data_IF_800956073111
#
_entry.id   IF_800956073111
#
_cell.length_a   1.000
_cell.length_b   1.000
_cell.length_c   1.000
_cell.angle_alpha   90.00
_cell.angle_beta   90.00
_cell.angle_gamma   90.00
#
_symmetry.space_group_name_H-M   'P 1'
#
loop_
_entity.id
_entity.type
_entity.pdbx_description
1 polymer ?
#
# COMPACT_ATOMS: atom_id res chain seq x y z
N UNK A 1 11.02 11.34 -21.17
CA UNK A 1 11.45 10.28 -20.03
C UNK A 1 9.71 10.63 -19.12
N UNK A 2 9.03 9.15 -19.35
CA UNK A 2 7.71 9.17 -18.49
C UNK A 2 7.70 9.90 -17.47
N UNK A 3 6.95 10.78 -16.80
CA UNK A 3 7.05 11.30 -15.05
C UNK A 3 6.60 9.94 -14.35
N UNK A 4 7.36 9.93 -13.56
CA UNK A 4 7.09 8.54 -12.63
C UNK A 4 5.93 9.16 -11.48
N UNK A 5 4.84 8.45 -11.55
CA UNK A 5 3.64 8.53 -10.62
C UNK A 5 3.32 7.22 -9.64
N UNK A 6 2.41 7.69 -8.88
CA UNK A 6 1.70 6.78 -7.87
C UNK A 6 0.10 7.57 -7.71
N UNK A 7 -0.81 6.59 -7.98
CA UNK A 7 -2.23 6.36 -7.97
C UNK A 7 -2.45 5.72 -6.91
N UNK A 8 -2.90 6.33 -5.87
CA UNK A 8 -4.24 5.89 -5.06
C UNK A 8 -5.61 5.51 -5.40
N UNK A 9 -6.29 4.51 -5.56
CA UNK A 9 -7.56 4.16 -5.71
C UNK A 9 -8.09 4.75 -5.04
N UNK A 10 -9.73 4.83 -5.75
CA UNK A 10 -10.85 5.27 -4.89
C UNK A 10 -11.65 3.99 -4.59
N UNK A 11 -11.16 2.94 -4.27
CA UNK A 11 -12.05 1.25 -4.19
C UNK A 11 -12.50 1.34 -2.68
N UNK A 12 -12.96 2.36 -1.99
CA UNK A 12 -13.55 2.26 -0.75
C UNK A 12 -12.89 2.59 0.43
N UNK A 13 -13.08 1.31 1.65
CA UNK A 13 -12.42 0.90 2.94
C UNK A 13 -11.55 -0.29 2.01
N UNK A 14 -10.99 -0.42 1.35
CA UNK A 14 -9.59 -1.15 0.86
C UNK A 14 -8.61 -0.13 0.03
N UNK A 15 -7.70 -0.93 -0.51
CA UNK A 15 -6.61 -0.85 -0.74
C UNK A 15 -5.94 -1.12 -2.66
N UNK A 16 -5.85 -0.25 -3.12
CA UNK A 16 -5.07 -0.30 -4.74
C UNK A 16 -4.03 0.75 -5.13
N UNK A 17 -2.96 0.94 -4.70
CA UNK A 17 -1.94 1.92 -5.02
C UNK A 17 -1.08 1.42 -6.30
N UNK A 18 -1.31 2.36 -7.16
CA UNK A 18 0.01 1.66 -8.54
C UNK A 18 1.02 2.44 -8.87
N UNK A 19 2.36 2.50 -8.70
CA UNK A 19 3.77 2.71 -8.72
C UNK A 19 3.53 2.88 -10.25
N UNK A 20 3.87 4.10 -11.31
CA UNK A 20 3.86 3.90 -12.89
C UNK A 20 5.39 4.34 -12.77
N UNK A 21 6.15 3.84 -13.06
CA UNK A 21 7.88 4.04 -12.88
C UNK A 21 8.40 4.58 -14.53
N UNK A 22 9.50 4.83 -14.51
CA UNK A 22 10.22 5.90 -15.72
C UNK A 22 10.73 5.01 -16.70
N UNK A 23 10.99 3.33 -16.63
CA UNK A 23 11.34 2.40 -17.09
C UNK A 23 10.02 1.55 -17.80
N UNK A 24 9.10 2.13 -17.48
CA UNK A 24 7.56 1.60 -18.03
C UNK A 24 7.30 0.20 -17.17
N UNK A 25 7.76 -0.07 -16.19
CA UNK A 25 7.08 -1.04 -15.31
C UNK A 25 6.27 -0.81 -13.88
N UNK A 26 5.60 -1.43 -13.55
CA UNK A 26 4.36 -1.15 -12.78
C UNK A 26 4.46 -2.38 -11.27
N UNK A 27 4.31 -1.80 -10.37
CA UNK A 27 4.44 -2.33 -9.04
C UNK A 27 2.69 -1.87 -8.03
N UNK A 28 1.60 -2.69 -8.41
CA UNK A 28 0.44 -2.29 -7.51
C UNK A 28 0.42 -3.11 -6.09
N UNK A 29 0.61 -2.24 -5.00
CA UNK A 29 0.30 -2.64 -3.98
C UNK A 29 -0.93 -2.65 -3.36
N UNK A 30 -1.76 -3.51 -3.23
CA UNK A 30 -2.92 -4.07 -2.90
C UNK A 30 -3.94 -4.37 -3.90
N UNK A 31 -5.30 -4.77 -4.07
CA UNK A 31 -5.99 -5.02 -4.60
C UNK A 31 -7.31 -5.19 -4.49
N UNK A 32 -8.06 -4.43 -5.08
CA UNK A 32 -9.50 -4.53 -4.27
C UNK A 32 -10.51 -3.98 -5.51
N UNK A 33 -11.32 -4.80 -6.12
CA UNK A 33 -12.38 -4.76 -6.82
C UNK A 33 -13.24 -5.92 -6.82
N UNK A 34 -14.12 -6.01 -6.02
CA UNK A 34 -15.31 -6.69 -5.98
C UNK A 34 -16.08 -7.14 -7.22
N UNK A 35 -16.88 -7.83 -6.82
CA UNK A 35 -17.87 -7.72 -8.31
C UNK A 35 -18.72 -6.58 -8.29
N UNK A 36 -19.09 -5.76 -6.80
CA UNK A 36 -20.22 -4.72 -6.77
C UNK A 36 -19.32 -3.47 -7.49
N UNK A 37 -17.82 -3.48 -7.42
CA UNK A 37 -17.54 -2.20 -7.65
C UNK A 37 -17.52 -2.26 -8.75
N UNK A 38 -17.66 -2.86 -9.34
CA UNK A 38 -18.36 -2.92 -11.49
C UNK A 38 -19.79 -2.47 -11.32
N UNK A 39 -20.55 -2.42 -10.73
CA UNK A 39 -22.19 -1.90 -10.92
C UNK A 39 -22.38 -0.95 -11.17
N UNK A 40 -23.30 -0.21 -12.00
CA UNK A 40 -23.59 0.70 -12.23
C UNK A 40 -24.47 1.71 -10.95
N UNK A 41 -23.55 2.41 -10.43
CA UNK A 41 -23.90 3.49 -9.43
C UNK A 41 -23.04 3.03 -8.42
N UNK A 42 -22.04 2.22 -8.39
CA UNK A 42 -20.64 1.95 -6.84
C UNK A 42 -20.23 3.08 -7.22
N UNK A 43 -20.17 3.65 -5.82
CA UNK A 43 -18.82 5.04 -6.19
C UNK A 43 -17.19 4.69 -6.46
N UNK A 44 -16.85 3.38 -6.12
CA UNK A 44 -15.82 2.88 -6.25
C UNK A 44 -15.53 2.65 -7.79
N UNK A 45 -14.43 3.29 -7.89
CA UNK A 45 -13.44 3.05 -9.89
C UNK A 45 -13.37 1.41 -9.88
N UNK A 46 -14.25 1.42 -11.38
CA UNK A 46 -13.52 0.05 -11.52
C UNK A 46 -12.44 -0.20 -11.42
N UNK A 47 -11.44 -0.88 -11.04
CA UNK A 47 -9.90 -0.69 -11.07
C UNK A 47 -9.91 -1.86 -12.39
N UNK A 48 -10.69 -2.65 -12.62
CA UNK A 48 -10.32 -3.46 -13.99
C UNK A 48 -10.03 -2.81 -15.12
N UNK A 49 -10.87 -1.70 -15.32
CA UNK A 49 -11.08 -1.36 -16.54
C UNK A 49 -9.89 -0.37 -16.46
N UNK A 50 -9.39 0.78 -15.08
CA UNK A 50 -8.46 1.00 -15.31
C UNK A 50 -7.35 0.98 -15.62
N UNK A 51 -6.67 -0.42 -14.61
CA UNK A 51 -5.66 -1.26 -14.93
C UNK A 51 -5.37 -1.35 -16.48
N UNK A 52 -6.24 -2.20 -17.24
CA UNK A 52 -6.23 -2.40 -18.77
C UNK A 52 -6.34 -1.02 -18.96
N UNK A 53 -6.42 0.04 -19.35
CA UNK A 53 -6.05 1.29 -19.45
C UNK A 53 -4.48 1.59 -19.50
N UNK A 54 -4.38 1.34 -18.33
CA UNK A 54 -2.73 1.91 -17.84
C UNK A 54 -1.71 1.20 -18.48
N UNK A 55 -1.95 0.24 -18.53
CA UNK A 55 -0.90 -1.38 -18.83
C UNK A 55 -1.41 -1.65 -20.38
N UNK A 56 -2.11 -1.36 -20.73
CA UNK A 56 -2.64 -2.10 -22.32
C UNK A 56 -2.45 -3.53 -22.18
N UNK A 57 -1.73 -4.03 -23.32
CA UNK A 57 -1.45 -5.40 -24.09
C UNK A 57 -0.29 -5.42 -23.00
N UNK A 58 0.51 -4.98 -21.49
CA UNK A 58 1.47 -5.25 -21.01
C UNK A 58 0.65 -6.15 -19.42
N UNK A 59 1.83 -7.25 -18.98
CA UNK A 59 1.59 -7.43 -18.09
C UNK A 59 2.27 -6.90 -16.55
N UNK A 60 1.49 -7.12 -15.69
CA UNK A 60 1.69 -6.27 -14.30
C UNK A 60 3.38 -6.51 -13.81
N UNK A 61 4.13 -5.94 -13.20
CA UNK A 61 5.17 -6.61 -13.21
C UNK A 61 5.40 -6.95 -11.76
N UNK A 62 4.80 -6.54 -11.00
CA UNK A 62 4.72 -6.79 -9.13
C UNK A 62 3.32 -6.39 -8.98
N UNK A 63 2.63 -7.53 -8.13
CA UNK A 63 1.47 -7.46 -7.47
C UNK A 63 1.80 -7.70 -5.96
N UNK A 64 1.86 -6.90 -4.91
CA UNK A 64 2.30 -7.03 -3.98
C UNK A 64 1.00 -7.05 -2.91
N UNK A 65 0.98 -8.05 -2.13
CA UNK A 65 -0.58 -8.05 -1.22
C UNK A 65 -0.48 -8.03 0.10
N UNK A 66 -0.31 -6.65 0.75
CA UNK A 66 0.18 -6.47 2.24
C UNK A 66 -0.15 -7.12 3.19
N UNK A 67 -0.94 -8.07 3.30
CA UNK A 67 -1.79 -8.69 4.11
C UNK A 67 -3.32 -9.31 4.04
N UNK A 68 -3.97 -10.70 4.97
CA UNK A 68 -4.32 -11.05 4.86
C UNK A 68 -6.06 -10.58 4.82
N UNK A 69 -6.70 -9.70 4.70
CA UNK A 69 -7.51 -8.99 4.90
C UNK A 69 -8.47 -8.77 3.46
N UNK A 70 -9.38 -9.17 3.00
CA UNK A 70 -10.06 -9.54 2.01
C UNK A 70 -10.22 -8.01 1.10
N UNK A 71 -10.38 -6.84 2.02
CA UNK A 71 -10.13 -5.39 1.19
C UNK A 71 -8.89 -5.07 0.71
N UNK A 72 -7.36 -5.88 0.65
CA UNK A 72 -6.67 -5.91 0.11
C UNK A 72 -6.36 -6.31 -0.86
N UNK A 73 -7.39 -7.94 -1.22
CA UNK A 73 -6.93 -8.70 -2.25
C UNK A 73 -8.52 -9.12 -2.95
N UNK A 74 -9.52 -8.31 -2.94
CA UNK A 74 -10.95 -8.79 -3.02
C UNK A 74 -10.90 -8.52 -4.43
N UNK A 75 -12.03 -9.71 -5.09
CA UNK A 75 -11.80 -9.96 -6.79
C UNK A 75 -10.70 -9.99 -7.61
N UNK A 76 -9.39 -10.10 -6.53
CA UNK A 76 -8.13 -10.29 -7.18
C UNK A 76 -8.34 -11.90 -8.19
N UNK A 77 -9.39 -12.86 -7.80
CA UNK A 77 -8.69 -14.52 -8.23
C UNK A 77 -10.20 -14.30 -9.48
N UNK A 78 -10.96 -12.92 -9.90
CA UNK A 78 -11.58 -12.87 -10.74
C UNK A 78 -10.94 -12.42 -12.26
N UNK A 79 -10.09 -11.21 -11.89
CA UNK A 79 -9.32 -10.74 -12.95
C UNK A 79 -7.98 -11.27 -13.64
N UNK A 80 -7.24 -12.05 -12.44
CA UNK A 80 -5.72 -11.74 -12.67
C UNK A 80 -5.76 -13.79 -13.06
N UNK A 81 -5.00 -13.88 -14.25
CA UNK A 81 -4.53 -15.28 -14.52
C UNK A 81 -3.03 -16.15 -13.40
N UNK A 82 -3.65 -16.94 -12.86
CA UNK A 82 -2.88 -17.77 -11.94
C UNK A 82 -2.37 -18.96 -12.03
N UNK A 83 -0.92 -19.12 -12.18
CA UNK A 83 -0.27 -20.21 -11.94
C UNK A 83 -0.49 -21.53 -11.52
N UNK A 84 -0.98 -21.63 -10.02
CA UNK A 84 -1.40 -22.70 -9.31
C UNK A 84 -2.71 -23.58 -9.55
N UNK A 85 -3.69 -22.65 -10.55
CA UNK A 85 -4.89 -23.12 -10.39
C UNK A 85 -5.78 -23.27 -11.65
N UNK A 86 -5.79 -24.30 -12.53
CA UNK A 86 -6.01 -24.61 -13.86
C UNK A 86 -7.38 -23.64 -14.22
N UNK A 87 -8.28 -23.51 -13.24
CA UNK A 87 -9.48 -22.59 -13.33
C UNK A 87 -9.08 -21.16 -13.90
N UNK A 88 -8.15 -20.79 -13.35
CA UNK A 88 -7.90 -19.12 -13.43
C UNK A 88 -6.69 -19.07 -14.74
N UNK A 89 -6.99 -19.83 -15.24
CA UNK A 89 -5.34 -19.94 -16.34
C UNK A 89 -6.35 -19.06 -17.82
N UNK A 90 -7.24 -18.34 -17.87
CA UNK A 90 -8.05 -18.02 -19.10
C UNK A 90 -7.34 -16.96 -19.88
N UNK A 91 -7.69 -16.85 -21.29
CA UNK A 91 -6.83 -15.76 -21.84
C UNK A 91 -7.37 -14.09 -21.74
N UNK A 92 -8.70 -14.01 -21.11
CA UNK A 92 -9.66 -12.77 -20.70
C UNK A 92 -8.51 -12.60 -19.12
N UNK A 93 -7.99 -12.99 -18.63
CA UNK A 93 -7.34 -12.67 -17.43
C UNK A 93 -5.88 -12.36 -17.19
N UNK A 94 -5.93 -10.80 -16.92
CA UNK A 94 -4.60 -10.03 -16.74
C UNK A 94 -3.25 -11.08 -15.94
N UNK A 95 -1.97 -11.00 -16.72
CA UNK A 95 -0.94 -11.74 -16.16
C UNK A 95 -0.27 -10.79 -15.32
N UNK A 96 0.62 -11.31 -14.29
CA UNK A 96 1.70 -10.76 -13.32
C UNK A 96 2.55 -11.42 -13.15
N UNK A 97 3.81 -10.63 -13.34
CA UNK A 97 5.39 -11.42 -13.04
C UNK A 97 5.76 -12.12 -11.86
N UNK A 98 5.24 -10.98 -10.59
CA UNK A 98 6.22 -11.45 -10.10
C UNK A 98 4.51 -11.25 -8.32
N UNK A 99 4.68 -12.14 -7.43
CA UNK A 99 3.42 -12.02 -6.50
C UNK A 99 4.82 -11.72 -5.06
N UNK A 100 4.46 -10.60 -4.55
CA UNK A 100 5.16 -10.53 -3.18
C UNK A 100 3.75 -10.76 -2.19
N UNK A 101 4.18 -11.11 -0.95
CA UNK A 101 2.93 -11.25 0.43
C UNK A 101 4.17 -11.33 1.47
N UNK A 102 3.49 -10.98 2.67
CA UNK A 102 4.18 -11.24 3.81
C UNK A 102 4.51 -12.83 4.02
N UNK A 103 5.15 -13.29 4.73
CA UNK A 103 5.52 -14.89 5.60
C UNK A 103 3.84 -15.38 5.67
N UNK A 104 3.40 -14.42 6.45
CA UNK A 104 2.01 -14.72 7.28
C UNK A 104 1.08 -15.25 6.80
N UNK A 105 1.33 -14.79 5.31
CA UNK A 105 0.35 -15.71 4.66
C UNK A 105 0.73 -17.16 3.91
N UNK A 106 1.76 -17.25 3.98
CA UNK A 106 2.04 -18.46 3.68
C UNK A 106 2.16 -19.61 5.27
N UNK A 107 1.90 -19.46 5.89
CA UNK A 107 1.90 -20.42 7.38
C UNK A 107 0.61 -19.93 8.21
N UNK A 108 -0.19 -18.94 7.88
CA UNK A 108 -1.55 -18.78 8.98
C UNK A 108 -2.22 -19.88 8.07
N UNK A 109 -3.46 -20.08 9.38
CA UNK A 109 -4.10 -20.72 9.31
C UNK A 109 -5.66 -19.94 8.99
N UNK A 110 -7.13 -20.46 8.28
CA UNK A 110 -7.88 -19.69 8.41
C UNK A 110 -8.12 -18.69 7.65
N UNK A 111 -7.69 -18.62 6.18
CA UNK A 111 -7.85 -18.15 5.41
C UNK A 111 -9.09 -18.51 4.61
N UNK A 112 -10.32 -17.88 4.22
CA UNK A 112 -11.63 -18.14 3.98
C UNK A 112 -11.65 -17.19 2.33
N UNK A 113 -12.66 -17.90 1.30
CA UNK A 113 -13.13 -16.81 0.15
C UNK A 113 -11.49 -17.05 -0.80
N UNK A 114 -11.13 -16.37 -1.73
CA UNK A 114 -10.09 -15.25 -2.21
C UNK A 114 -8.76 -15.85 -1.47
N UNK A 115 -9.12 -15.49 0.18
CA UNK A 115 -7.94 -16.06 0.98
C UNK A 115 -6.84 -16.93 0.23
N UNK A 116 -7.87 -18.19 0.30
CA UNK A 116 -7.04 -19.13 0.18
C UNK A 116 -6.38 -19.86 -0.75
N UNK A 117 -7.05 -19.04 -1.96
CA UNK A 117 -6.87 -18.89 -3.48
C UNK A 117 -5.59 -18.14 -3.27
N UNK A 118 -5.41 -17.11 -2.87
CA UNK A 118 -4.05 -16.59 -3.01
C UNK A 118 -2.62 -16.98 -2.13
N UNK A 119 -2.73 -17.39 -1.03
CA UNK A 119 -1.98 -18.82 -0.53
C UNK A 119 -1.62 -19.71 -1.04
N UNK A 120 -2.57 -20.64 -1.92
CA UNK A 120 -2.22 -21.91 -3.14
C UNK A 120 -1.47 -21.06 -3.56
N UNK A 121 -1.62 -19.99 -4.26
CA UNK A 121 -0.71 -19.22 -5.49
C UNK A 121 0.87 -19.45 -5.11
N UNK A 122 0.68 -18.24 -3.63
CA UNK A 122 1.77 -17.85 -2.93
C UNK A 122 2.87 -19.25 -2.62
N UNK A 123 2.07 -20.38 -2.45
CA UNK A 123 3.09 -21.86 -1.88
C UNK A 123 3.24 -22.29 -2.57
N UNK A 124 2.85 -22.09 -4.38
CA UNK A 124 3.43 -22.96 -5.13
C UNK A 124 3.89 -22.30 -6.00
N UNK A 125 3.96 -20.74 -5.87
CA UNK A 125 5.64 -20.03 -6.47
C UNK A 125 6.84 -20.35 -5.97
N UNK A 126 6.46 -20.40 -4.15
CA UNK A 126 7.40 -20.32 -3.16
C UNK A 126 8.39 -21.56 -3.44
N UNK A 127 7.23 -22.98 -3.32
CA UNK A 127 7.34 -24.75 -2.94
C UNK A 127 7.93 -25.10 -3.98
N UNK A 128 6.70 -24.59 -4.89
CA UNK A 128 6.91 -26.30 -6.35
C UNK A 128 7.82 -25.27 -7.27
N UNK A 129 7.61 -23.64 -7.87
CA UNK A 129 8.23 -23.44 -9.14
C UNK A 129 9.38 -22.39 -8.19
N UNK A 130 10.00 -21.91 -7.33
CA UNK A 130 10.80 -21.49 -7.02
C UNK A 130 10.99 -20.48 -7.20
N UNK A 131 10.49 -19.40 -7.56
CA UNK A 131 10.53 -18.22 -8.48
C UNK A 131 8.99 -17.30 -8.81
N UNK A 132 9.61 -16.30 -9.10
CA UNK A 132 8.11 -15.35 -8.82
C UNK A 132 7.31 -15.03 -7.86
N UNK A 133 8.21 -15.05 -7.06
CA UNK A 133 7.76 -14.65 -5.78
C UNK A 133 8.78 -14.06 -4.80
N UNK A 134 8.36 -12.83 -3.90
CA UNK A 134 9.27 -12.61 -2.80
C UNK A 134 8.14 -12.43 -1.51
N UNK A 135 8.86 -12.98 -0.49
CA UNK A 135 8.41 -13.58 0.81
C UNK A 135 8.83 -12.27 1.75
N UNK A 136 8.07 -11.67 2.79
CA UNK A 136 8.62 -10.32 3.66
C UNK A 136 7.92 -10.85 4.83
N UNK A 137 9.32 -10.94 5.31
CA UNK A 137 9.27 -11.48 6.71
C UNK A 137 10.26 -12.90 6.63
N UNK A 138 10.57 -13.59 8.11
CA UNK A 138 10.99 -14.37 8.01
C UNK A 138 10.96 -15.19 9.71
N UNK A 139 9.46 -15.43 9.52
CA UNK A 139 9.60 -16.61 10.83
C UNK A 139 9.79 -17.15 10.93
N UNK A 140 9.88 -18.64 12.24
CA UNK A 140 10.22 -19.35 12.58
C UNK A 140 8.91 -20.90 11.86
N UNK A 141 7.78 -20.18 11.84
CA UNK A 141 6.09 -20.59 11.63
C UNK A 141 6.92 -20.78 10.18
N UNK A 142 7.12 -19.82 9.16
CA UNK A 142 7.61 -19.77 7.48
C UNK A 142 8.26 -21.06 7.78
N UNK A 143 9.43 -21.00 8.29
CA UNK A 143 10.68 -22.17 8.30
C UNK A 143 10.22 -23.66 8.46
N UNK A 144 9.31 -23.59 9.66
CA UNK A 144 8.66 -24.47 9.78
C UNK A 144 7.95 -25.25 8.73
N UNK A 145 7.06 -24.15 8.35
CA UNK A 145 6.00 -24.72 6.98
C UNK A 145 6.61 -25.28 5.89
N UNK A 146 8.04 -24.60 5.70
CA UNK A 146 8.46 -24.72 4.55
C UNK A 146 9.33 -26.36 4.42
N UNK A 147 10.18 -26.31 5.50
CA UNK A 147 10.37 -27.69 6.07
C UNK A 147 9.09 -29.09 5.97
N UNK A 148 8.23 -28.85 6.48
CA UNK A 148 7.35 -30.03 6.77
C UNK A 148 6.46 -29.86 5.64
N UNK A 149 6.27 -29.20 4.65
CA UNK A 149 5.74 -29.18 3.05
C UNK A 149 6.38 -29.93 2.78
N UNK A 150 7.47 -31.18 2.91
CA UNK A 150 8.19 -31.59 1.84
C UNK A 150 9.07 -31.76 0.52
N UNK A 151 8.19 -30.35 -0.15
CA UNK A 151 8.58 -29.81 -0.76
C UNK A 151 9.60 -29.06 -1.17
N UNK A 152 10.55 -28.25 -0.46
CA UNK A 152 11.53 -27.50 -0.26
C UNK A 152 12.17 -27.28 0.82
N UNK A 153 13.29 -27.65 0.92
CA UNK A 153 14.10 -27.06 2.23
C UNK A 153 13.85 -25.56 2.29
N UNK A 154 14.19 -24.91 3.33
CA UNK A 154 14.40 -23.36 3.84
C UNK A 154 15.81 -22.88 2.78
N UNK A 155 16.44 -23.38 2.87
CA UNK A 155 17.90 -22.81 1.97
C UNK A 155 17.84 -23.06 0.15
N UNK A 156 16.91 -23.90 -0.02
CA UNK A 156 16.25 -24.09 -1.26
C UNK A 156 15.59 -22.65 -1.76
N UNK A 157 14.94 -21.35 -0.62
CA UNK A 157 14.27 -20.88 -1.44
C UNK A 157 14.37 -19.06 -0.38
N UNK A 158 15.58 -19.64 0.46
CA UNK A 158 15.73 -18.25 1.69
C UNK A 158 15.76 -17.04 0.67
N UNK A 159 16.51 -17.22 -0.41
CA UNK A 159 16.70 -16.22 -1.34
C UNK A 159 15.27 -15.12 -2.16
N UNK A 160 14.36 -15.74 -1.66
CA UNK A 160 13.04 -15.44 -2.04
C UNK A 160 12.53 -14.47 -0.79
N UNK A 161 13.18 -14.42 0.43
CA UNK A 161 12.81 -13.57 1.98
C UNK A 161 13.80 -12.59 2.06
N UNK A 162 12.68 -11.92 2.49
CA UNK A 162 13.50 -10.49 2.93
C UNK A 162 13.20 -9.96 3.55
N UNK A 163 13.47 -9.10 4.52
CA UNK A 163 13.65 -8.88 6.28
C UNK A 163 13.33 -7.39 6.46
N UNK A 164 12.93 -7.11 7.63
CA UNK A 164 12.82 -5.31 7.60
C UNK A 164 14.11 -5.51 7.60
N UNK A 165 14.73 -4.21 6.76
CA UNK A 165 16.39 -3.41 7.01
C UNK A 165 16.96 -3.98 5.48
N UNK A 166 16.27 -4.66 4.51
CA UNK A 166 16.35 -4.75 3.81
C UNK A 166 15.72 -4.15 2.42
N UNK A 167 16.80 -4.03 1.18
CA UNK A 167 16.63 -3.10 -0.11
C UNK A 167 16.34 -3.57 -1.14
N UNK A 168 15.58 -3.39 -1.95
CA UNK A 168 14.64 -3.90 -2.82
C UNK A 168 15.16 -2.55 -3.92
N UNK A 169 16.15 -2.83 -5.15
CA UNK A 169 16.76 -1.90 -5.79
C UNK A 169 16.62 -1.70 -7.43
N UNK A 170 16.20 -3.36 -7.54
CA UNK A 170 16.15 -3.34 -9.14
C UNK A 170 15.03 -2.83 -10.09
N UNK A 171 14.64 -1.47 -9.41
CA UNK A 171 13.63 -0.72 -10.05
C UNK A 171 14.57 0.56 -10.63
N UNK A 172 14.65 0.83 -11.87
CA UNK A 172 14.91 2.10 -11.87
C UNK A 172 14.27 3.12 -11.61
N UNK A 173 14.94 4.37 -11.11
CA UNK A 173 14.58 5.45 -10.62
C UNK A 173 13.87 5.40 -8.92
N UNK A 174 14.14 4.16 -8.31
CA UNK A 174 13.49 4.07 -7.30
C UNK A 174 14.08 3.04 -6.14
N UNK A 175 14.50 2.83 -4.80
CA UNK A 175 14.51 1.93 -4.49
C UNK A 175 13.73 1.75 -3.28
N UNK A 176 12.79 0.19 -2.25
CA UNK A 176 12.38 0.30 -1.46
C UNK A 176 13.06 -0.50 -0.22
N UNK A 177 12.73 -0.03 0.73
CA UNK A 177 13.19 -0.06 2.20
C UNK A 177 12.36 -1.21 2.94
N UNK A 178 12.63 -2.01 3.10
CA UNK A 178 11.35 -2.81 3.91
C UNK A 178 11.40 -2.05 5.53
N UNK A 179 10.37 -1.48 6.29
CA UNK A 179 10.33 -1.60 7.54
C UNK A 179 9.68 -2.58 8.18
N UNK A 180 8.50 -3.50 7.36
CA UNK A 180 7.71 -4.67 8.27
C UNK A 180 6.86 -5.51 7.43
N UNK A 181 6.75 -7.09 7.76
CA UNK A 181 6.90 -7.54 9.00
C UNK A 181 8.09 -7.61 9.90
N UNK A 182 8.11 -7.70 11.35
CA UNK A 182 9.09 -7.98 12.04
C UNK A 182 8.83 -9.18 12.45
N UNK A 183 9.78 -10.35 12.21
CA UNK A 183 9.21 -11.89 12.70
C UNK A 183 8.48 -12.34 13.84
N UNK A 184 10.09 -11.33 14.72
CA UNK A 184 9.60 -12.16 16.33
C UNK A 184 8.83 -11.65 17.24
N UNK A 185 7.98 -10.66 16.19
CA UNK A 185 6.34 -9.99 17.16
C UNK A 185 5.20 -10.79 16.29
N UNK A 186 5.31 -10.79 14.46
CA UNK A 186 4.27 -11.32 14.38
C UNK A 186 3.58 -12.71 14.46
N UNK A 187 4.62 -13.78 15.16
CA UNK A 187 3.98 -15.34 15.67
C UNK A 187 3.21 -14.70 17.21
N UNK A 188 3.16 -14.17 17.84
CA UNK A 188 2.47 -14.67 19.09
C UNK A 188 1.70 -13.39 18.95
N UNK A 189 1.14 -12.20 17.72
CA UNK A 189 0.22 -11.17 17.77
C UNK A 189 -1.10 -11.50 16.63
N UNK A 190 -2.24 -11.78 17.29
CA UNK A 190 -3.20 -12.40 16.36
C UNK A 190 -4.17 -11.31 15.77
N UNK A 191 -3.28 -10.44 15.66
CA UNK A 191 -3.91 -9.38 14.79
C UNK A 191 -3.01 -9.18 13.53
N UNK A 192 -3.57 -9.78 12.58
CA UNK A 192 -3.00 -9.41 10.92
C UNK A 192 -2.37 -8.32 10.16
N UNK A 193 -3.03 -7.11 11.00
CA UNK A 193 -2.86 -5.72 10.55
C UNK A 193 -1.25 -5.73 10.77
N UNK A 194 -1.07 -5.95 12.32
CA UNK A 194 0.48 -6.45 12.76
C UNK A 194 1.32 -6.91 11.90
N UNK A 195 0.79 -7.64 10.72
CA UNK A 195 1.89 -8.59 9.90
C UNK A 195 1.65 -7.81 8.83
N UNK A 196 1.49 -7.01 8.32
CA UNK A 196 1.64 -6.38 7.29
C UNK A 196 3.12 -5.91 6.74
N UNK A 197 3.11 -5.84 5.11
CA UNK A 197 4.08 -5.35 4.53
C UNK A 197 3.80 -3.48 4.86
N UNK A 198 5.43 -2.92 5.32
CA UNK A 198 4.98 -1.64 5.42
C UNK A 198 6.45 -1.53 4.89
N UNK A 199 6.63 -0.53 3.56
CA UNK A 199 7.78 0.08 2.97
C UNK A 199 7.70 1.36 2.51
N UNK A 200 8.82 1.88 2.67
CA UNK A 200 9.33 3.05 2.07
C UNK A 200 9.81 3.16 0.57
N UNK A 201 9.43 3.86 -0.66
CA UNK A 201 10.19 4.16 -1.85
C UNK A 201 10.91 5.07 -1.56
N UNK A 202 12.23 5.19 -1.71
CA UNK A 202 13.01 6.54 -2.35
C UNK A 202 13.12 6.82 -3.17
N UNK A 203 12.57 7.48 -4.09
CA UNK A 203 12.71 7.96 -5.64
C UNK A 203 13.48 8.83 -6.00
N UNK A 204 14.50 8.43 -6.72
CA UNK A 204 15.50 9.42 -7.25
C UNK A 204 15.36 9.42 -8.67
N UNK A 205 15.53 10.72 -8.70
CA UNK A 205 16.50 11.65 -10.49
C UNK A 205 17.88 12.33 -10.37
N UNK A 206 18.34 11.78 -11.61
CA UNK A 206 19.72 11.92 -11.50
C UNK A 206 20.69 11.17 -10.30
N UNK A 207 20.09 10.16 -9.83
CA UNK A 207 20.43 9.32 -8.45
C UNK A 207 20.80 10.60 -7.22
N UNK A 208 19.67 11.75 -7.24
CA UNK A 208 19.40 12.12 -6.33
C UNK A 208 18.15 11.86 -5.65
N UNK A 209 18.31 11.96 -4.23
CA UNK A 209 16.16 11.63 -3.46
C UNK A 209 15.57 13.12 -3.72
N UNK A 210 14.54 12.79 -4.48
CA UNK A 210 13.35 14.03 -4.59
C UNK A 210 12.75 13.41 -4.06
N UNK A 211 12.13 12.21 -3.56
CA UNK A 211 10.64 12.05 -3.20
C UNK A 211 10.63 10.85 -1.79
N UNK A 212 10.33 10.47 -1.22
CA UNK A 212 10.29 9.64 -0.53
C UNK A 212 8.44 9.37 0.63
N UNK A 213 8.22 8.04 -0.10
CA UNK A 213 6.90 7.68 -0.08
C UNK A 213 7.00 6.42 0.81
N UNK A 214 6.04 6.32 1.98
CA UNK A 214 5.59 5.51 3.01
C UNK A 214 4.16 4.63 2.39
N UNK A 215 4.39 3.43 2.27
CA UNK A 215 3.17 2.52 2.50
C UNK A 215 2.62 2.00 3.94
N UNK A 216 1.62 2.27 4.36
CA UNK A 216 1.63 2.09 5.47
C UNK A 216 0.85 0.93 5.69
N UNK A 217 0.29 0.36 4.75
CA UNK A 217 -0.67 -0.78 4.77
C UNK A 217 -1.92 -0.59 6.09
N UNK A 218 -2.36 -1.46 6.25
CA UNK A 218 -2.82 -1.27 8.09
C UNK A 218 -2.26 -1.81 9.44
N UNK A 219 -1.05 -0.96 8.87
CA UNK A 219 -0.39 -1.10 10.35
C UNK A 219 -0.68 -0.22 11.60
N UNK A 220 -0.83 -0.96 12.52
CA UNK A 220 -2.04 -0.21 13.66
C UNK A 220 -0.68 0.23 14.55
N UNK A 221 -0.76 1.07 16.07
CA UNK A 221 0.34 1.81 16.48
C UNK A 221 1.27 1.12 17.16
N UNK A 222 0.96 -0.25 17.60
CA UNK A 222 2.07 -1.39 17.89
C UNK A 222 3.34 -1.53 17.23
N UNK A 223 2.66 -1.66 15.91
CA UNK A 223 3.59 -2.24 14.65
C UNK A 223 4.27 -0.94 14.22
N UNK A 224 3.64 0.10 14.33
CA UNK A 224 4.69 1.32 14.03
C UNK A 224 5.69 1.49 14.99
N UNK A 225 5.14 1.21 16.97
CA UNK A 225 5.94 1.76 17.61
C UNK A 225 7.14 0.85 17.71
N UNK A 226 7.11 -0.64 16.92
CA UNK A 226 7.95 -1.69 16.64
C UNK A 226 8.63 -1.44 15.34
N UNK A 227 8.05 -0.94 14.49
CA UNK A 227 9.34 -0.07 13.17
C UNK A 227 9.98 1.01 13.53
N UNK A 228 9.31 2.24 14.70
CA UNK A 228 9.76 3.33 15.00
C UNK A 228 11.21 2.94 16.36
N UNK A 229 10.75 1.80 17.04
CA UNK A 229 12.19 1.61 17.88
C UNK A 229 13.08 0.53 17.06
N UNK A 230 12.57 -0.35 15.99
CA UNK A 230 13.58 -1.33 15.42
C UNK A 230 14.75 0.14 14.79
N UNK A 231 14.24 1.23 13.90
CA UNK A 231 14.94 1.74 13.28
C UNK A 231 15.91 2.72 13.92
N UNK A 232 15.12 3.07 15.15
CA UNK A 232 16.18 3.94 16.15
C UNK A 232 17.20 3.14 16.42
N UNK A 233 16.97 1.95 16.83
CA UNK A 233 17.71 1.30 17.25
C UNK A 233 19.10 0.58 16.42
N UNK A 234 18.81 1.06 15.39
CA UNK A 234 19.62 0.14 14.06
C UNK A 234 20.52 1.50 13.55
N UNK A 235 19.98 2.73 14.29
CA UNK A 235 20.79 3.65 13.38
C UNK A 235 20.09 4.39 12.09
N UNK A 236 18.54 4.07 11.61
CA UNK A 236 17.91 3.85 10.50
C UNK A 236 16.73 5.05 10.35
N UNK A 237 16.67 5.82 11.54
CA UNK A 237 15.65 7.19 11.49
C UNK A 237 15.44 8.01 10.51
N UNK A 238 16.51 8.12 9.73
CA UNK A 238 16.65 8.65 8.54
C UNK A 238 15.60 7.96 7.22
N UNK A 239 15.40 6.29 7.71
CA UNK A 239 14.60 5.39 6.96
C UNK A 239 12.79 5.49 7.13
N UNK A 240 12.72 6.62 8.04
CA UNK A 240 11.38 6.80 8.50
C UNK A 240 10.94 8.41 7.65
N UNK A 241 11.87 9.35 7.12
CA UNK A 241 11.59 10.15 7.09
C UNK A 241 10.23 9.98 5.44
N UNK A 242 9.68 11.12 5.33
CA UNK A 242 8.72 11.21 4.02
C UNK A 242 7.97 12.38 3.61
N UNK A 243 8.15 12.42 2.23
CA UNK A 243 7.25 13.64 1.54
C UNK A 243 6.03 12.99 1.12
N UNK A 244 5.26 11.61 1.41
CA UNK A 244 4.11 11.05 1.05
C UNK A 244 3.83 10.11 2.08
N UNK A 245 2.56 10.08 2.71
CA UNK A 245 2.59 8.64 3.47
C UNK A 245 1.67 8.24 3.26
N UNK A 246 1.16 7.03 3.00
CA UNK A 246 -0.30 6.18 3.15
C UNK A 246 -0.83 6.18 4.34
N UNK A 247 -1.56 6.77 4.69
CA UNK A 247 -2.27 6.50 6.04
C UNK A 247 -2.59 5.14 6.34
N UNK A 248 -2.18 4.67 7.20
CA UNK A 248 -2.59 3.07 7.91
C UNK A 248 -3.91 3.01 8.10
N UNK A 249 -4.27 1.28 7.95
CA UNK A 249 -5.81 1.09 8.14
C UNK A 249 -6.86 2.05 8.17
N UNK A 250 -6.75 2.46 6.69
CA UNK A 250 -7.78 3.24 6.56
C UNK A 250 -8.16 4.58 7.42
N UNK A 251 -7.46 5.24 7.83
CA UNK A 251 -7.23 6.61 9.01
C UNK A 251 -8.10 5.97 10.05
N UNK A 252 -8.06 5.10 10.51
CA UNK A 252 -8.56 4.47 11.92
C UNK A 252 -6.96 4.95 12.75
N UNK A 253 -8.22 5.22 14.44
CA UNK A 253 -7.74 5.66 15.58
C UNK A 253 -6.47 4.70 15.65
N UNK A 254 -6.79 3.73 15.43
CA UNK A 254 -5.75 2.36 16.12
C UNK A 254 -4.46 2.38 15.26
N UNK A 255 -4.74 3.23 14.54
CA UNK A 255 -2.88 3.02 13.63
C UNK A 255 -1.98 4.65 14.40
N UNK A 256 -2.94 5.18 15.03
CA UNK A 256 -2.26 6.24 16.06
C UNK A 256 -2.34 5.86 17.41
N UNK A 257 -2.94 5.33 17.82
CA UNK A 257 -3.63 4.67 19.52
C UNK A 257 -4.64 3.58 19.44
N UNK A 258 -4.26 2.60 19.39
CA UNK A 258 -5.00 1.58 19.28
C UNK A 258 -5.85 0.96 20.54
N UNK A 259 -5.61 2.00 21.85
CA UNK A 259 -6.37 2.04 23.21
C UNK A 259 -6.93 3.16 23.41
N UNK A 260 -6.65 3.74 22.97
CA UNK A 260 -7.41 5.59 23.22
C UNK A 260 -7.76 6.22 21.58
N UNK A 261 -8.73 6.30 21.59
CA UNK A 261 -9.45 6.75 20.30
C UNK A 261 -9.58 8.35 20.70
N UNK A 262 -9.48 9.13 21.81
CA UNK A 262 -9.80 10.34 22.01
C UNK A 262 -11.17 10.80 21.31
N UNK A 263 -11.78 12.12 22.10
CA UNK A 263 -13.05 12.78 21.54
C UNK A 263 -12.93 13.85 20.65
N UNK A 264 -11.88 14.67 20.41
CA UNK A 264 -11.74 15.82 19.07
C UNK A 264 -10.65 15.32 18.27
N UNK A 265 -9.94 14.79 18.35
CA UNK A 265 -8.87 13.74 18.02
C UNK A 265 -8.09 12.84 18.47
N UNK A 266 -7.50 11.85 17.41
CA UNK A 266 -6.84 10.67 18.45
C UNK A 266 -5.29 11.15 18.65
N UNK A 267 -5.05 11.35 20.18
CA UNK A 267 -3.82 11.66 20.67
C UNK A 267 -2.51 10.16 19.73
N UNK A 268 -1.76 10.38 19.30
CA UNK A 268 -0.80 9.07 19.33
C UNK A 268 -0.14 8.49 20.02
N UNK A 269 0.38 7.56 20.35
CA UNK A 269 1.11 7.18 20.94
C UNK A 269 2.79 7.61 20.87
N UNK A 270 3.66 8.05 21.88
CA UNK A 270 4.86 8.61 21.54
C UNK A 270 5.58 8.27 20.47
N UNK A 271 6.09 6.56 20.20
CA UNK A 271 6.31 6.36 18.73
C UNK A 271 6.09 7.00 17.38
N UNK A 272 4.44 6.85 17.21
CA UNK A 272 3.50 7.23 16.31
C UNK A 272 3.86 8.59 16.23
N UNK A 273 3.37 9.45 17.58
CA UNK A 273 3.82 10.80 18.01
C UNK A 273 5.27 11.26 16.62
N UNK A 274 6.28 10.75 17.07
CA UNK A 274 7.70 11.01 16.41
C UNK A 274 7.56 10.70 14.94
N UNK A 275 7.06 9.16 14.79
CA UNK A 275 6.88 9.54 13.14
C UNK A 275 6.34 10.15 12.32
N UNK A 276 5.28 10.74 12.62
CA UNK A 276 4.19 11.73 12.05
C UNK A 276 5.30 12.81 12.04
N UNK A 277 5.31 13.62 13.49
CA UNK A 277 6.06 14.87 13.74
C UNK A 277 7.17 15.40 13.70
N UNK A 278 7.67 14.50 13.65
CA UNK A 278 9.51 14.72 13.14
C UNK A 278 9.66 13.92 12.08
N UNK A 279 9.57 13.20 11.62
CA UNK A 279 10.20 12.51 10.07
C UNK A 279 9.07 13.04 8.72
N UNK A 280 8.12 13.59 9.17
CA UNK A 280 7.16 13.57 7.97
C UNK A 280 7.57 15.17 7.82
N UNK A 281 8.29 15.57 6.63
CA UNK A 281 9.08 16.80 5.92
C UNK A 281 8.08 17.61 5.84
N UNK A 282 8.30 19.19 5.75
CA UNK A 282 7.01 19.94 5.41
C UNK A 282 6.75 20.06 3.97
N UNK A 283 4.89 20.35 4.29
CA UNK A 283 4.29 19.91 2.53
C UNK A 283 4.26 18.64 3.00
N UNK A 284 4.62 17.96 3.02
CA UNK A 284 4.40 16.30 2.99
C UNK A 284 2.78 16.16 2.47
N UNK A 285 2.36 15.31 2.34
CA UNK A 285 1.16 14.65 1.55
C UNK A 285 0.34 13.12 2.38
N UNK A 286 -0.06 13.26 3.11
CA UNK A 286 -1.25 12.20 3.70
C UNK A 286 -2.30 11.69 3.08
N UNK A 287 -2.14 10.44 2.37
CA UNK A 287 -3.05 10.06 1.43
C UNK A 287 -3.75 9.08 2.45
N UNK A 288 -5.44 8.97 2.55
CA UNK A 288 -6.25 8.06 3.42
C UNK A 288 -7.07 7.41 2.47
N UNK A 289 -6.67 6.35 2.01
CA UNK A 289 -7.17 5.11 1.01
C UNK A 289 -9.07 5.04 1.79
N UNK A 290 -9.37 5.48 1.94
CA UNK A 290 -10.87 4.86 3.02
C UNK A 290 -12.00 5.54 1.95
N UNK A 291 -13.30 5.33 2.74
CA UNK A 291 -14.68 6.07 2.40
C UNK A 291 -14.35 7.18 3.08
N UNK A 292 -15.33 8.20 2.88
CA UNK A 292 -15.60 9.51 3.07
C UNK A 292 -15.37 10.07 4.74
N UNK A 293 -14.74 11.09 4.66
CA UNK A 293 -14.46 11.09 6.63
C UNK A 293 -16.00 11.20 7.07
N UNK A 294 -16.14 10.43 8.22
CA UNK A 294 -17.77 10.81 8.93
C UNK A 294 -17.33 12.08 9.56
N UNK A 295 -18.64 13.08 9.27
CA UNK A 295 -18.71 14.10 10.45
C UNK A 295 -18.51 14.08 11.44
N UNK A 296 -18.59 13.01 11.96
CA UNK A 296 -18.21 12.66 13.38
C UNK A 296 -18.85 10.80 13.98
N UNK A 297 -18.27 10.24 14.89
CA UNK A 297 -17.81 9.24 14.73
C UNK A 297 -19.21 8.79 15.59
N UNK A 298 -19.78 7.68 15.01
CA UNK A 298 -20.95 6.87 15.41
C UNK A 298 -20.65 5.86 16.62
N UNK A 299 -21.19 5.92 17.83
CA UNK A 299 -20.52 4.79 18.49
C UNK A 299 -21.03 3.35 18.58
N UNK A 300 -21.87 3.23 17.71
CA UNK A 300 -21.87 2.16 16.80
C UNK A 300 -21.27 1.34 15.81
N UNK A 301 -20.49 2.65 14.85
CA UNK A 301 -19.91 2.17 13.74
C UNK A 301 -18.19 2.13 13.92
N UNK A 302 -17.49 1.06 14.46
CA UNK A 302 -16.31 0.88 15.18
C UNK A 302 -15.34 0.80 14.14
N UNK A 303 -15.51 0.55 13.06
CA UNK A 303 -14.75 0.27 11.55
C UNK A 303 -14.24 1.89 11.12
N UNK A 304 -12.98 2.31 10.90
CA UNK A 304 -12.66 3.52 10.03
C UNK A 304 -13.11 3.23 8.94
N UNK A 305 -13.17 5.08 8.35
CA UNK A 305 -12.57 5.61 9.09
C UNK A 305 -12.99 6.83 9.96
N UNK A 306 -11.92 7.14 10.70
CA UNK A 306 -12.40 7.89 11.94
C UNK A 306 -12.20 9.28 11.63
N UNK A 307 -13.27 10.09 12.48
CA UNK A 307 -13.05 11.78 12.72
C UNK A 307 -12.01 11.88 13.37
N UNK A 308 -12.02 11.54 14.14
CA UNK A 308 -10.70 11.97 15.35
C UNK A 308 -9.26 11.71 14.81
N UNK A 309 -8.92 10.78 14.05
CA UNK A 309 -7.76 10.87 13.81
C UNK A 309 -7.24 11.31 12.42
N UNK A 310 -8.28 11.99 11.25
CA UNK A 310 -8.45 12.64 10.50
C UNK A 310 -8.41 13.68 11.03
N UNK A 311 -8.94 14.18 12.12
CA UNK A 311 -8.13 15.87 12.63
C UNK A 311 -7.06 15.51 13.19
N UNK A 312 -6.78 14.56 13.93
CA UNK A 312 -5.09 14.34 14.18
C UNK A 312 -4.13 14.56 12.84
N UNK A 313 -4.65 14.48 11.50
CA UNK A 313 -4.07 14.33 10.56
C UNK A 313 -4.28 15.60 9.63
N UNK A 314 -5.41 16.05 9.79
CA UNK A 314 -5.30 17.76 9.23
C UNK A 314 -5.00 18.77 9.53
N UNK A 315 -4.63 18.74 11.37
CA UNK A 315 -3.81 19.28 11.80
C UNK A 315 -2.43 19.45 11.66
N UNK A 316 -1.86 18.50 11.87
CA UNK A 316 -0.53 17.62 11.55
C UNK A 316 0.06 18.52 9.75
N UNK A 317 -0.72 18.37 8.93
CA UNK A 317 -0.43 19.17 7.77
C UNK A 317 -0.72 20.07 7.51
N UNK A 318 -1.56 20.93 8.35
CA UNK A 318 -2.21 22.16 8.44
C UNK A 318 -0.59 23.40 8.63
N UNK A 319 0.13 22.67 10.08
CA UNK A 319 1.32 22.72 10.68
C UNK A 319 2.15 22.76 9.86
N UNK A 320 2.89 21.91 8.88
CA UNK A 320 3.43 21.61 7.87
C UNK A 320 3.36 21.89 6.35
N UNK A 321 2.27 22.95 6.14
CA UNK A 321 1.60 23.63 5.15
C UNK A 321 1.53 22.23 4.06
N UNK A 322 1.53 20.66 4.31
CA UNK A 322 1.12 19.65 3.87
C UNK A 322 -0.67 19.70 3.13
N UNK A 323 -0.73 18.46 2.24
CA UNK A 323 -2.08 18.01 1.97
C UNK A 323 -2.63 16.72 2.46
N UNK A 324 -4.12 16.69 3.04
CA UNK A 324 -4.39 15.37 3.96
C UNK A 324 -5.26 15.26 3.12
N UNK A 325 -5.31 14.09 1.70
CA UNK A 325 -6.27 13.87 0.93
C UNK A 325 -7.16 12.87 1.12
N UNK A 326 -8.18 12.13 1.10
CA UNK A 326 -9.06 11.07 1.17
C UNK A 326 -9.82 10.80 -0.70
N UNK A 327 -8.78 9.38 -1.12
CA UNK A 327 -9.41 8.74 -2.23
C UNK A 327 -10.78 8.73 -2.27
N UNK A 328 -11.61 8.64 -1.52
CA UNK A 328 -13.03 8.85 -1.86
C UNK A 328 -14.20 10.15 -1.98
N UNK A 329 -13.14 11.56 -1.73
CA UNK A 329 -13.45 12.50 -1.26
C UNK A 329 -13.34 13.48 -2.88
N UNK A 330 -12.26 13.13 -3.49
CA UNK A 330 -11.70 13.69 -4.60
C UNK A 330 -12.89 13.66 -5.74
N UNK A 331 -13.09 15.52 -6.56
CA UNK A 331 -14.07 15.91 -6.95
C UNK A 331 -15.10 15.04 -7.97
N UNK A 332 -16.26 14.45 -6.89
CA UNK A 332 -17.39 13.79 -8.04
C UNK A 332 -18.28 14.62 -8.37
N UNK A 333 -17.42 14.82 -9.78
CA UNK A 333 -18.05 15.29 -10.86
C UNK A 333 -19.59 14.37 -11.41
N UNK A 334 -20.34 13.95 -12.19
CA UNK A 334 -21.59 13.16 -11.87
C UNK A 334 -20.74 11.68 -12.72
N UNK A 335 -19.51 11.61 -13.05
CA UNK A 335 -19.04 10.33 -13.31
C UNK A 335 -17.54 10.24 -13.07
N UNK A 336 -16.83 11.55 -12.29
CA UNK A 336 -15.43 11.08 -12.02
C UNK A 336 -14.92 10.67 -10.74
N UNK A 337 -15.01 8.92 -11.18
CA UNK A 337 -13.81 8.39 -9.47
C UNK A 337 -12.23 8.48 -9.63
N UNK A 338 -12.08 9.55 -9.82
CA UNK A 338 -10.83 9.96 -9.97
C UNK A 338 -9.94 9.35 -8.86
N UNK A 339 -8.31 8.82 -9.64
CA UNK A 339 -7.19 8.29 -8.17
C UNK A 339 -7.02 9.79 -7.72
N UNK A 340 -6.08 9.45 -6.73
CA UNK A 340 -5.47 10.67 -6.24
C UNK A 340 -4.10 10.34 -7.05
N UNK A 341 -3.40 11.07 -7.63
CA UNK A 341 -2.17 11.30 -8.47
C UNK A 341 -1.13 11.91 -7.81
N UNK A 342 -0.02 11.22 -7.42
CA UNK A 342 1.10 11.59 -7.27
C UNK A 342 2.58 11.71 -8.22
N UNK A 343 2.73 13.06 -8.48
CA UNK A 343 3.64 13.07 -9.91
C UNK A 343 4.91 13.19 -9.14
N UNK A 344 6.11 12.26 -9.22
CA UNK A 344 7.15 12.56 -8.84
C UNK A 344 8.37 13.55 -9.57
N UNK A 345 8.68 14.67 -9.69
CA UNK A 345 9.42 15.56 -10.17
C UNK A 345 10.95 15.39 -9.66
N UNK A 346 11.76 16.37 -10.48
CA UNK A 346 12.96 16.91 -9.27
C UNK A 346 12.93 17.78 -8.55
N UNK A 347 11.94 18.36 -8.48
CA UNK A 347 11.43 19.38 -6.93
C UNK A 347 10.74 18.76 -6.19
N UNK A 348 10.48 17.42 -6.01
CA UNK A 348 9.90 16.95 -5.14
C UNK A 348 8.24 16.16 -5.69
N UNK A 349 7.56 15.33 -5.23
CA UNK A 349 6.09 15.04 -5.02
C UNK A 349 5.11 15.99 -5.11
N UNK A 350 4.24 16.06 -6.10
CA UNK A 350 3.30 17.06 -6.33
C UNK A 350 1.97 16.60 -6.54
N UNK A 351 1.01 16.65 -5.92
CA UNK A 351 -0.51 16.20 -6.60
C UNK A 351 -1.06 16.91 -7.63
N UNK A 352 -1.61 15.78 -8.78
CA UNK A 352 -2.39 15.96 -9.67
C UNK A 352 -3.65 16.37 -9.83
N UNK A 353 -4.03 18.06 -9.81
CA UNK A 353 -5.56 18.30 -9.78
C UNK A 353 -6.27 17.70 -10.95
N UNK A 354 -7.14 17.13 -10.94
CA UNK A 354 -7.71 16.84 -12.03
C UNK A 354 -9.25 17.52 -12.19
N UNK A 355 -9.15 18.64 -13.41
CA UNK A 355 -10.43 18.96 -13.46
C UNK A 355 -11.79 18.20 -13.67
N UNK A 356 -13.01 19.00 -12.97
CA UNK A 356 -13.85 18.05 -13.03
C UNK A 356 -14.57 18.50 -14.94
N UNK A 357 -14.94 17.18 -15.22
CA UNK A 357 -15.29 16.96 -16.40
C UNK A 357 -14.24 16.49 -17.20
N UNK A 358 -12.94 16.21 -17.12
CA UNK A 358 -11.63 15.82 -17.78
C UNK A 358 -11.88 14.08 -17.75
N UNK A 359 -12.98 13.63 -18.84
CA UNK A 359 -12.26 12.36 -19.41
C UNK A 359 -10.97 11.51 -19.47
N UNK A 360 -10.42 10.72 -18.65
CA UNK A 360 -9.17 10.14 -19.03
C UNK A 360 -8.70 10.45 -20.56
N UNK A 361 -8.44 11.28 -21.21
CA UNK A 361 -8.38 11.29 -22.58
C UNK A 361 -7.75 12.70 -23.31
N UNK A 362 -6.45 12.58 -22.93
CA UNK A 362 -5.52 13.58 -23.72
C UNK A 362 -5.99 15.66 -23.74
N UNK A 363 -5.60 15.97 -23.08
CA UNK A 363 -5.23 17.37 -22.37
C UNK A 363 -4.90 17.90 -20.80
N UNK A 364 -3.18 18.28 -21.61
CA UNK A 364 -2.51 18.80 -19.87
C UNK A 364 -3.19 20.30 -20.22
N UNK A 365 -3.57 20.69 -18.81
CA UNK A 365 -3.70 22.36 -18.51
C UNK A 365 -2.77 22.15 -17.48
N UNK A 366 -1.69 23.24 -18.06
CA UNK A 366 -0.41 23.31 -16.77
C UNK A 366 -0.85 24.79 -16.87
N UNK A 367 -1.16 24.72 -15.01
CA UNK A 367 -0.99 25.96 -14.48
C UNK A 367 0.85 26.16 -14.12
N UNK A 368 1.30 27.23 -14.92
CA UNK A 368 2.54 27.72 -14.47
C UNK A 368 3.04 27.68 -12.92
N UNK A 369 3.86 27.90 -12.08
CA UNK A 369 4.60 28.13 -10.92
C UNK A 369 4.70 29.66 -11.01
N UNK A 370 4.47 30.25 -9.84
CA UNK A 370 4.43 31.57 -9.67
C UNK A 370 6.45 31.95 -9.45
N UNK A 371 6.77 32.69 -10.15
CA UNK A 371 8.25 32.57 -10.11
C UNK A 371 8.31 33.65 -8.05
N UNK A 372 9.42 32.94 -7.27
CA UNK A 372 9.48 33.67 -5.98
C UNK A 372 11.08 34.23 -6.25
N UNK A 373 10.93 35.16 -6.38
CA UNK A 373 12.02 36.06 -5.84
C UNK A 373 12.49 36.24 -5.02
#
# INVERSE_FOLDING_TARGET
>A
MSEMKIRFYPVGNGDSSLIENEDGRHLLIDYNCPAEAKDDGDERINLEDELDERLKDKDLDVLMITHSHEDHYGGFSDYYWLEHTQKYQGDDRRKFTELWVPDAMIWETGANGEGKILRSEARYRLLDKRSGIKIFGESDSLKEYIEDSGKARYEDVKHLIFRPGDVINHFSGFELFIHSPHSWKTEDDENKNNKCIVVRADFRIDNLSVAKVIFGSDAESDAWSNIYSSSENNGNLDRLEFDVFKISHHCSHTALNKDEKGDLNTDPIENVKKLFEDQGQNKCKLIASCKKIPSKDKRNEPGPPHFQAAEYYRELVGDKGGDFEVTMEQPMGANSRNPVIVEITRFGPRLVLLAAGASLGAGKVTKKPERFG
#
